data_IF_222303407719
#
_entry.id   IF_222303407719
#
_cell.length_a   1.000
_cell.length_b   1.000
_cell.length_c   1.000
_cell.angle_alpha   90.00
_cell.angle_beta   90.00
_cell.angle_gamma   90.00
#
_symmetry.space_group_name_H-M   'P 1'
#
loop_
_entity.id
_entity.type
_entity.pdbx_description
1 polymer ?
#
# COMPACT_ATOMS: atom_id res chain seq x y z
N UNK A 1 24.28 27.90 -49.15
CA UNK A 1 23.75 27.08 -50.17
C UNK A 1 23.08 26.39 -49.38
N UNK A 2 21.22 26.14 -49.38
CA UNK A 2 21.29 24.47 -48.30
C UNK A 2 20.75 23.94 -49.52
N UNK A 3 21.63 22.85 -49.79
CA UNK A 3 20.82 21.25 -50.62
C UNK A 3 19.38 20.97 -49.91
N UNK A 4 18.40 21.08 -51.11
CA UNK A 4 17.36 20.87 -50.48
C UNK A 4 17.39 18.85 -50.53
N UNK A 5 16.82 18.36 -49.37
CA UNK A 5 17.16 16.99 -49.22
C UNK A 5 16.44 16.04 -50.02
N UNK A 6 17.05 15.08 -51.03
CA UNK A 6 16.25 13.86 -51.49
C UNK A 6 15.12 13.48 -50.81
N UNK A 7 14.50 13.53 -52.11
CA UNK A 7 12.68 12.99 -51.65
C UNK A 7 12.97 11.86 -50.70
N UNK A 8 13.94 10.84 -50.37
CA UNK A 8 14.11 10.05 -50.16
C UNK A 8 14.35 9.92 -48.71
N UNK A 9 15.48 11.01 -48.57
CA UNK A 9 15.78 11.34 -47.06
C UNK A 9 14.75 12.23 -46.16
N UNK A 10 13.81 13.07 -47.21
CA UNK A 10 12.85 13.73 -46.79
C UNK A 10 11.76 12.44 -45.83
N UNK A 11 11.59 11.47 -46.52
CA UNK A 11 10.58 10.13 -45.89
C UNK A 11 11.18 9.46 -45.04
N UNK A 12 12.07 9.49 -45.10
CA UNK A 12 12.86 8.29 -43.66
C UNK A 12 12.74 9.21 -42.54
N UNK A 13 12.94 10.70 -42.63
CA UNK A 13 13.25 11.84 -41.50
C UNK A 13 11.80 11.41 -40.45
N UNK A 14 10.68 11.63 -41.58
CA UNK A 14 9.16 11.80 -41.21
C UNK A 14 8.78 10.23 -40.28
N UNK A 15 9.57 9.59 -40.95
CA UNK A 15 8.86 7.86 -40.42
C UNK A 15 9.89 7.87 -38.98
N UNK A 16 11.04 8.44 -38.94
CA UNK A 16 12.02 8.62 -37.81
C UNK A 16 11.29 9.41 -36.64
N UNK A 17 10.48 10.21 -36.90
CA UNK A 17 10.00 11.75 -36.27
C UNK A 17 8.59 10.99 -35.82
N UNK A 18 8.44 10.34 -36.33
CA UNK A 18 6.58 9.26 -35.96
C UNK A 18 6.91 8.00 -34.95
N UNK A 19 7.93 7.68 -35.19
CA UNK A 19 8.50 6.46 -33.94
C UNK A 19 8.77 6.82 -33.00
N UNK A 20 9.62 8.05 -33.03
CA UNK A 20 10.04 8.84 -32.12
C UNK A 20 8.99 9.25 -30.71
N UNK A 21 7.84 9.84 -31.80
CA UNK A 21 6.78 10.50 -30.73
C UNK A 21 5.98 8.95 -30.75
N UNK A 22 5.71 8.21 -31.10
CA UNK A 22 5.40 6.75 -30.89
C UNK A 22 5.55 6.40 -29.67
N UNK A 23 7.09 6.36 -29.58
CA UNK A 23 7.93 5.67 -28.76
C UNK A 23 7.45 6.72 -27.02
N UNK A 24 7.65 7.86 -27.37
CA UNK A 24 7.78 8.83 -25.92
C UNK A 24 6.10 8.68 -25.54
N UNK A 25 5.22 8.82 -26.27
CA UNK A 25 3.80 8.65 -25.69
C UNK A 25 3.33 7.26 -25.30
N UNK A 26 4.12 6.57 -25.60
CA UNK A 26 3.60 4.83 -25.28
C UNK A 26 4.35 5.06 -23.74
N UNK A 27 5.60 5.16 -23.48
CA UNK A 27 6.17 5.29 -22.26
C UNK A 27 5.34 6.25 -21.32
N UNK A 28 5.15 7.61 -21.90
CA UNK A 28 3.85 8.58 -21.31
C UNK A 28 2.83 7.98 -20.13
N UNK A 29 1.88 7.09 -21.17
CA UNK A 29 1.10 6.30 -21.12
C UNK A 29 1.17 5.37 -20.17
N UNK A 30 2.28 4.66 -20.07
CA UNK A 30 2.64 3.66 -19.12
C UNK A 30 3.19 4.26 -17.92
N UNK A 31 3.51 5.27 -18.03
CA UNK A 31 4.18 5.93 -16.69
C UNK A 31 3.03 6.22 -15.98
N UNK A 32 2.04 6.83 -16.27
CA UNK A 32 0.55 7.29 -15.99
C UNK A 32 0.12 6.47 -15.46
N UNK A 33 -0.13 4.71 -16.18
CA UNK A 33 -1.07 3.79 -15.51
C UNK A 33 -0.20 3.48 -14.76
N UNK A 34 1.27 3.27 -14.28
CA UNK A 34 1.50 2.99 -13.26
C UNK A 34 1.13 4.13 -11.95
N UNK A 35 1.65 4.78 -11.85
CA UNK A 35 0.96 6.20 -10.98
C UNK A 35 -0.73 5.88 -10.70
N UNK A 36 -1.62 5.50 -11.52
CA UNK A 36 -2.76 5.25 -10.90
C UNK A 36 -2.66 4.09 -10.43
N UNK A 37 -2.41 2.96 -10.93
CA UNK A 37 -2.55 1.55 -10.13
C UNK A 37 -1.75 1.70 -8.51
N UNK A 38 -0.44 2.54 -8.50
CA UNK A 38 -0.15 2.54 -7.41
C UNK A 38 -0.84 3.66 -6.24
N UNK A 39 -2.05 4.25 -7.22
CA UNK A 39 -2.73 5.37 -6.45
C UNK A 39 -4.27 4.30 -5.77
N UNK A 40 -4.59 3.12 -6.38
CA UNK A 40 -5.53 2.47 -6.56
C UNK A 40 -5.15 1.25 -5.41
N UNK A 41 -3.79 0.80 -5.38
CA UNK A 41 -3.29 0.29 -4.64
C UNK A 41 -3.45 0.98 -3.38
N UNK A 42 -2.99 2.09 -2.95
CA UNK A 42 -2.49 2.63 -2.15
C UNK A 42 -3.85 3.09 -1.65
N UNK A 43 -5.23 3.03 -2.32
CA UNK A 43 -6.93 3.46 -1.82
C UNK A 43 -7.42 2.39 -1.30
N UNK A 44 -7.08 1.32 -1.87
CA UNK A 44 -7.60 -0.22 -1.75
C UNK A 44 -7.00 -0.28 -0.15
N UNK A 45 -5.58 -0.23 0.11
CA UNK A 45 -4.81 -0.29 1.57
C UNK A 45 -5.89 0.73 2.63
N UNK A 46 -6.18 1.90 2.01
CA UNK A 46 -6.74 3.12 3.02
C UNK A 46 -8.18 2.71 3.19
N UNK A 47 -8.77 2.40 2.23
CA UNK A 47 -10.47 1.64 3.05
C UNK A 47 -10.31 0.18 3.28
N UNK A 48 -8.92 -0.59 3.83
CA UNK A 48 -8.88 -1.83 4.64
C UNK A 48 -8.44 -1.22 6.05
N UNK A 49 -9.55 -1.03 6.49
CA UNK A 49 -9.39 -0.78 7.80
C UNK A 49 -8.57 -1.92 9.30
N UNK A 50 -8.76 -2.93 8.42
CA UNK A 50 -7.92 -4.30 9.09
C UNK A 50 -7.32 -4.81 7.82
N UNK A 51 -6.32 -5.41 8.50
CA UNK A 51 -5.13 -6.51 7.55
C UNK A 51 -5.06 -7.65 7.77
N UNK A 52 -4.97 -8.44 7.09
CA UNK A 52 -4.44 -9.83 7.83
C UNK A 52 -3.29 -10.18 7.09
N UNK A 53 -2.44 -10.55 7.92
CA UNK A 53 -0.82 -10.74 6.98
C UNK A 53 -0.10 -12.15 7.51
N UNK A 54 0.68 -12.51 7.07
CA UNK A 54 1.70 -13.77 7.55
C UNK A 54 2.98 -12.93 7.79
N UNK A 55 3.38 -13.74 9.16
CA UNK A 55 4.58 -13.29 9.86
C UNK A 55 5.69 -12.80 8.83
N UNK A 56 5.86 -13.21 8.05
CA UNK A 56 6.69 -13.24 6.93
C UNK A 56 6.90 -11.96 6.55
N UNK A 57 5.67 -11.47 5.77
CA UNK A 57 5.16 -10.38 5.10
C UNK A 57 5.02 -8.88 5.81
N UNK A 58 4.52 -9.76 7.17
CA UNK A 58 5.19 -8.47 8.41
C UNK A 58 5.75 -7.80 8.98
N UNK A 59 7.29 -8.72 9.32
CA UNK A 59 8.50 -8.55 8.92
C UNK A 59 8.77 -7.62 8.20
N UNK A 60 8.64 -7.74 6.85
CA UNK A 60 9.19 -7.41 5.54
C UNK A 60 8.81 -5.71 5.67
N UNK A 61 7.37 -5.49 6.00
CA UNK A 61 6.79 -4.34 5.95
C UNK A 61 7.19 -3.51 7.01
N UNK A 62 7.54 -4.01 8.69
CA UNK A 62 7.14 -3.86 9.68
C UNK A 62 6.71 -2.04 9.32
N UNK A 63 7.85 -1.59 9.15
CA UNK A 63 7.72 0.38 9.62
C UNK A 63 6.49 1.18 8.89
N UNK A 64 5.90 0.47 7.50
CA UNK A 64 5.08 0.99 7.10
C UNK A 64 4.30 0.37 7.56
N UNK A 65 3.92 -0.78 7.90
CA UNK A 65 2.77 -1.17 8.39
C UNK A 65 2.59 -0.34 10.32
N UNK A 66 3.64 -0.21 10.76
CA UNK A 66 3.93 0.77 12.18
C UNK A 66 3.04 2.12 11.98
N UNK A 67 3.74 2.66 10.45
CA UNK A 67 3.44 4.14 10.26
C UNK A 67 1.32 4.01 10.23
N UNK A 68 1.48 2.99 9.67
CA UNK A 68 -0.41 3.31 9.03
C UNK A 68 -0.80 2.89 10.21
N UNK A 69 -0.52 2.04 11.46
CA UNK A 69 -1.27 1.75 12.53
C UNK A 69 -0.89 2.91 13.78
N UNK A 70 0.12 3.68 13.41
CA UNK A 70 0.30 4.52 14.86
C UNK A 70 -0.61 6.02 13.86
N UNK A 71 -1.15 5.98 12.49
CA UNK A 71 -1.33 7.23 12.29
C UNK A 71 -3.21 6.42 11.77
N UNK A 72 -3.50 5.37 12.60
CA UNK A 72 -5.20 4.94 12.66
C UNK A 72 -5.80 4.99 11.05
N UNK A 73 -4.85 4.55 10.26
CA UNK A 73 -5.08 4.31 8.61
C UNK A 73 -5.31 2.26 8.80
N UNK A 74 -4.84 2.31 9.61
CA UNK A 74 -4.88 0.42 9.79
C UNK A 74 -5.33 0.63 11.65
N UNK A 75 -6.99 -0.07 11.82
CA UNK A 75 -6.98 -0.07 12.82
C UNK A 75 -6.60 -1.43 13.72
N UNK A 76 -6.25 -2.23 13.21
CA UNK A 76 -5.48 -3.44 13.88
C UNK A 76 -5.07 -4.44 12.70
N UNK A 77 -3.48 -4.91 12.71
CA UNK A 77 -3.24 -6.26 11.80
C UNK A 77 -3.07 -7.34 12.33
N UNK A 78 -3.85 -8.34 11.74
CA UNK A 78 -3.51 -9.82 12.64
C UNK A 78 -2.73 -10.64 11.73
N UNK A 79 -1.78 -10.90 12.48
CA UNK A 79 -0.43 -11.57 12.74
C UNK A 79 -1.01 -12.93 12.29
N UNK A 80 -0.89 -14.06 10.95
CA UNK A 80 -0.75 -15.45 10.78
C UNK A 80 0.53 -16.30 10.61
N UNK A 81 0.69 -17.21 11.05
CA UNK A 81 1.02 -18.91 10.63
C UNK A 81 1.12 -18.91 9.25
N UNK A 82 1.83 -20.32 8.40
CA UNK A 82 1.81 -20.04 7.47
C UNK A 82 0.70 -20.93 6.75
N UNK A 83 -0.17 -21.18 7.86
CA UNK A 83 -0.88 -21.88 7.96
C UNK A 83 -2.38 -21.41 8.19
N UNK A 84 -1.76 -19.72 8.26
CA UNK A 84 -2.96 -18.85 8.28
C UNK A 84 -4.11 -18.56 9.28
N UNK A 85 -3.71 -19.34 10.23
CA UNK A 85 -3.88 -19.23 11.43
C UNK A 85 -3.53 -17.94 12.56
N UNK A 86 -4.56 -17.38 12.93
CA UNK A 86 -3.92 -16.29 13.76
C UNK A 86 -3.29 -16.29 15.18
N UNK A 87 -1.88 -15.36 15.15
CA UNK A 87 -1.17 -15.57 15.94
C UNK A 87 -0.96 -14.84 17.34
N UNK A 88 -1.06 -13.11 16.46
CA UNK A 88 -1.09 -12.25 17.19
C UNK A 88 -1.61 -10.45 16.63
N UNK A 89 -1.87 -10.15 17.30
CA UNK A 89 -2.60 -8.72 16.77
C UNK A 89 -1.52 -7.66 17.06
N UNK A 90 -1.26 -6.48 16.42
CA UNK A 90 -1.03 -5.60 16.38
C UNK A 90 -1.44 -4.18 16.50
N UNK A 91 -1.88 -3.83 17.59
CA UNK A 91 -3.00 -2.20 17.57
C UNK A 91 -1.99 -1.24 18.20
N UNK A 92 -2.56 0.11 18.01
CA UNK A 92 -2.51 1.37 18.24
C UNK A 92 -2.35 1.00 19.91
N UNK A 93 -1.63 1.73 20.65
CA UNK A 93 -1.22 2.05 21.80
C UNK A 93 -2.33 2.44 22.50
N UNK A 94 -2.95 2.96 22.14
CA UNK A 94 -4.52 3.79 23.15
C UNK A 94 -5.41 3.05 23.12
N UNK A 95 -5.68 2.66 21.80
CA UNK A 95 -6.77 0.88 21.73
C UNK A 95 -6.08 0.17 22.48
N UNK A 96 -4.93 -0.56 23.04
CA UNK A 96 -4.46 -1.30 23.29
C UNK A 96 -4.54 -1.09 25.21
N UNK A 97 -4.50 -0.13 25.39
CA UNK A 97 -4.48 0.87 26.52
C UNK A 97 -6.05 0.72 27.31
N UNK A 98 -7.19 1.01 26.22
CA UNK A 98 -8.12 1.20 26.40
C UNK A 98 -9.00 -0.26 26.99
N UNK A 99 -8.72 -1.43 26.22
CA UNK A 99 -8.85 -2.74 26.16
C UNK A 99 -8.28 -3.33 27.45
N UNK A 100 -7.29 -2.89 28.01
CA UNK A 100 -6.88 -3.36 29.32
C UNK A 100 -7.62 -2.65 30.32
N UNK A 101 -7.76 -1.35 30.62
CA UNK A 101 -8.32 -0.29 31.08
C UNK A 101 -10.11 -1.01 31.46
N UNK A 102 -10.50 -1.24 30.66
CA UNK A 102 -12.30 -2.19 30.72
C UNK A 102 -11.71 -3.82 31.36
N UNK A 103 -10.82 -4.58 30.64
CA UNK A 103 -10.73 -5.60 31.62
C UNK A 103 -10.53 -5.43 33.23
N UNK A 104 -9.36 -4.48 33.47
CA UNK A 104 -9.34 -4.73 34.52
C UNK A 104 -10.52 -3.93 35.48
N UNK A 105 -11.25 -3.28 35.03
CA UNK A 105 -12.52 -2.67 35.76
C UNK A 105 -13.09 -3.56 35.58
N UNK A 106 -13.72 -5.04 34.93
CA UNK A 106 -14.40 -6.40 34.63
C UNK A 106 -13.98 -7.24 35.98
N UNK A 107 -12.51 -7.05 36.10
CA UNK A 107 -12.28 -8.35 36.94
C UNK A 107 -12.60 -7.37 38.03
N UNK A 108 -12.25 -6.47 38.60
CA UNK A 108 -12.43 -5.61 39.54
C UNK A 108 -13.83 -5.79 40.75
N UNK A 109 -15.10 -5.83 39.60
CA UNK A 109 -16.41 -6.42 39.83
C UNK A 109 -16.47 -7.41 39.94
N UNK A 110 -16.61 -8.50 39.14
CA UNK A 110 -15.94 -9.52 39.49
C UNK A 110 -15.99 -10.43 40.41
N UNK A 111 -14.67 -9.43 41.13
CA UNK A 111 -14.08 -10.03 42.37
C UNK A 111 -14.72 -9.25 43.65
N UNK A 112 -15.29 -7.92 43.33
CA UNK A 112 -16.43 -7.53 44.59
C UNK A 112 -17.61 -8.61 44.50
N UNK A 113 -17.94 -9.31 43.82
CA UNK A 113 -19.60 -9.63 43.67
C UNK A 113 -19.03 -11.63 44.13
N UNK A 114 -17.43 -12.29 44.48
CA UNK A 114 -17.24 -12.93 44.71
C UNK A 114 -16.86 -13.00 46.24
N UNK A 115 -17.08 -11.53 47.04
CA UNK A 115 -16.63 -11.55 48.54
C UNK A 115 -18.12 -11.62 49.24
#
# INVERSE_FOLDING_TARGET
MFELPSLSTAVQLVILIALLYWTIKSNYDESEKRKIRHKEEKALLADMTFLTTTRVKFERHLWMLLDHVASYKLQHVIITDEKEIPQSVLLPYAEYKHLQECYDKYEAKHNEEKL
#
